data_IF_305629172464
#
_entry.id   IF_305629172464
#
_cell.length_a   1.000
_cell.length_b   1.000
_cell.length_c   1.000
_cell.angle_alpha   90.00
_cell.angle_beta   90.00
_cell.angle_gamma   90.00
#
_symmetry.space_group_name_H-M   'P 1'
#
loop_
_entity.id
_entity.type
_entity.pdbx_description
1 polymer ?
#
# COMPACT_ATOMS: atom_id res chain seq x y z
N UNK A 1 -40.07 -27.30 -21.05
CA UNK A 1 -38.97 -27.39 -21.60
C UNK A 1 -37.86 -28.16 -21.15
N UNK A 2 -38.08 -29.75 -21.14
CA UNK A 2 -36.70 -30.19 -20.34
C UNK A 2 -35.34 -30.09 -21.35
N UNK A 3 -34.30 -29.26 -20.39
CA UNK A 3 -32.83 -29.04 -21.11
C UNK A 3 -32.26 -30.11 -21.48
N UNK A 4 -32.04 -30.60 -22.39
CA UNK A 4 -30.61 -31.83 -22.75
C UNK A 4 -29.69 -31.98 -21.89
N UNK A 5 -29.08 -33.15 -22.02
CA UNK A 5 -27.99 -33.49 -20.57
C UNK A 5 -26.71 -32.53 -21.03
N UNK A 6 -26.49 -32.13 -22.36
CA UNK A 6 -25.59 -31.34 -23.31
C UNK A 6 -25.60 -29.94 -22.68
N UNK A 7 -26.68 -29.57 -23.19
CA UNK A 7 -27.03 -27.97 -22.38
C UNK A 7 -26.69 -28.05 -21.36
N UNK A 8 -26.89 -28.86 -19.93
CA UNK A 8 -26.45 -28.34 -18.54
C UNK A 8 -25.16 -28.37 -18.61
N UNK A 9 -24.70 -29.27 -18.96
CA UNK A 9 -22.83 -29.95 -19.30
C UNK A 9 -22.44 -28.94 -19.53
N UNK A 10 -22.75 -28.01 -20.82
CA UNK A 10 -21.96 -26.99 -20.92
C UNK A 10 -22.44 -25.97 -20.44
N UNK A 11 -23.74 -25.41 -19.85
CA UNK A 11 -23.89 -24.38 -18.43
C UNK A 11 -22.58 -24.27 -17.57
N UNK A 12 -22.56 -25.47 -17.19
CA UNK A 12 -22.11 -25.97 -15.66
C UNK A 12 -20.26 -25.29 -16.12
N UNK A 13 -19.60 -25.82 -17.06
CA UNK A 13 -18.81 -25.87 -18.06
C UNK A 13 -18.19 -24.39 -18.13
N UNK A 14 -19.39 -23.90 -18.73
CA UNK A 14 -18.72 -22.23 -18.92
C UNK A 14 -18.84 -21.25 -18.35
N UNK A 15 -19.52 -21.79 -16.97
CA UNK A 15 -19.44 -20.89 -15.39
C UNK A 15 -18.64 -21.62 -14.53
N UNK A 16 -17.80 -22.77 -14.86
CA UNK A 16 -16.24 -23.02 -14.32
C UNK A 16 -15.59 -22.40 -14.61
N UNK A 17 -15.34 -22.34 -16.25
CA UNK A 17 -14.37 -21.05 -17.03
C UNK A 17 -14.68 -19.78 -16.43
N UNK A 18 -15.71 -18.94 -16.34
CA UNK A 18 -15.80 -18.11 -16.21
C UNK A 18 -15.72 -17.28 -14.98
N UNK A 19 -16.00 -18.13 -14.15
CA UNK A 19 -15.20 -18.59 -12.45
C UNK A 19 -13.93 -18.48 -11.88
N UNK A 20 -13.41 -19.57 -12.78
CA UNK A 20 -11.77 -19.62 -13.16
C UNK A 20 -11.02 -18.31 -13.72
N UNK A 21 -11.71 -17.91 -14.32
CA UNK A 21 -11.06 -16.50 -15.29
C UNK A 21 -11.28 -15.56 -14.56
N UNK A 22 -12.39 -15.32 -13.57
CA UNK A 22 -12.37 -14.32 -12.97
C UNK A 22 -11.90 -14.22 -11.31
N UNK A 23 -11.83 -15.54 -11.07
CA UNK A 23 -10.48 -15.94 -9.71
C UNK A 23 -9.09 -15.55 -10.20
N UNK A 24 -8.75 -16.14 -11.79
CA UNK A 24 -7.59 -15.25 -11.63
C UNK A 24 -7.24 -13.61 -12.12
N UNK A 25 -8.19 -13.32 -12.71
CA UNK A 25 -8.43 -11.65 -12.62
C UNK A 25 -8.26 -11.14 -11.53
N UNK A 26 -8.38 -11.61 -10.29
CA UNK A 26 -9.10 -11.27 -9.14
C UNK A 26 -7.61 -11.70 -8.66
N UNK A 27 -6.67 -12.66 -9.12
CA UNK A 27 -5.77 -13.29 -8.19
C UNK A 27 -4.20 -12.69 -9.08
N UNK A 28 -4.66 -11.77 -10.69
CA UNK A 28 -3.62 -10.54 -10.81
C UNK A 28 -3.98 -9.36 -10.41
N UNK A 29 -5.14 -8.68 -9.75
CA UNK A 29 -4.92 -7.58 -9.14
C UNK A 29 -4.94 -7.63 -7.56
N UNK A 30 -4.47 -8.46 -7.27
CA UNK A 30 -3.79 -9.08 -5.34
C UNK A 30 -2.88 -7.14 -5.13
N UNK A 31 -1.83 -7.62 -5.93
CA UNK A 31 -0.96 -6.55 -5.33
C UNK A 31 -1.52 -4.95 -5.27
N UNK A 32 -2.70 -4.44 -5.78
CA UNK A 32 -3.05 -3.40 -5.62
C UNK A 32 -3.56 -2.98 -4.54
N UNK A 33 -4.49 -4.12 -4.05
CA UNK A 33 -4.98 -4.44 -2.88
C UNK A 33 -4.14 -4.55 -1.61
N UNK A 34 -3.38 -5.64 -1.50
CA UNK A 34 -2.57 -6.63 -1.14
C UNK A 34 -2.33 -5.69 0.27
N UNK A 35 -1.25 -4.26 -0.21
CA UNK A 35 -0.56 -3.43 0.46
C UNK A 35 -1.71 -2.17 0.84
N UNK A 36 -2.14 -2.28 0.69
CA UNK A 36 -3.39 -1.18 1.48
C UNK A 36 -4.18 -2.23 2.29
N UNK A 37 -4.45 -3.79 2.53
CA UNK A 37 -5.01 -4.66 3.83
C UNK A 37 -4.67 -4.59 4.50
N UNK A 38 -2.76 -5.03 4.09
CA UNK A 38 -1.83 -5.24 5.23
C UNK A 38 -1.91 -4.17 6.31
N UNK A 39 -1.61 -2.42 5.65
CA UNK A 39 -1.23 -1.85 6.37
C UNK A 39 -2.38 -1.39 7.23
N UNK A 40 -3.59 -1.96 6.59
CA UNK A 40 -5.05 -1.99 7.44
C UNK A 40 -5.35 -2.34 8.50
N UNK A 41 -5.05 -3.87 8.53
CA UNK A 41 -4.60 -4.77 9.74
C UNK A 41 -3.60 -4.39 10.11
N UNK A 42 -2.86 -3.84 10.00
CA UNK A 42 -2.04 -3.31 11.14
C UNK A 42 -2.57 -2.13 11.79
N UNK A 43 -3.02 -1.17 11.01
CA UNK A 43 -3.79 -0.28 12.09
C UNK A 43 -4.55 -0.69 12.75
N UNK A 44 -5.60 -1.54 11.97
CA UNK A 44 -6.72 -2.49 13.34
C UNK A 44 -6.13 -2.47 14.52
N UNK A 45 -5.05 -3.59 14.89
CA UNK A 45 -4.67 -3.74 16.08
C UNK A 45 -4.35 -2.37 16.73
N UNK A 46 -3.69 -1.27 16.16
CA UNK A 46 -3.72 0.09 16.81
C UNK A 46 -4.70 0.68 16.93
N UNK A 47 -5.34 0.58 16.32
CA UNK A 47 -7.34 1.97 16.37
C UNK A 47 -8.22 1.36 17.28
N UNK A 48 -8.21 -0.38 17.40
CA UNK A 48 -8.71 -0.83 18.44
C UNK A 48 -8.94 -1.05 19.83
N UNK A 49 -7.59 -1.05 20.42
CA UNK A 49 -7.50 -0.58 21.81
C UNK A 49 -8.24 1.03 22.12
N UNK A 50 -8.25 1.75 21.44
CA UNK A 50 -9.10 3.28 21.40
C UNK A 50 -10.16 3.22 21.45
N UNK A 51 -10.70 2.25 20.56
CA UNK A 51 -11.99 2.37 20.66
C UNK A 51 -12.68 1.51 21.75
N UNK A 52 -11.58 0.47 22.79
CA UNK A 52 -12.30 0.31 23.84
C UNK A 52 -12.01 1.32 24.71
N UNK A 53 -11.08 1.65 24.86
CA UNK A 53 -10.71 3.09 25.70
C UNK A 53 -12.19 4.11 25.78
N UNK A 54 -12.58 4.30 24.43
CA UNK A 54 -13.56 5.00 24.28
C UNK A 54 -15.35 4.51 24.85
N UNK A 55 -15.01 2.91 24.65
CA UNK A 55 -16.23 2.35 25.27
C UNK A 55 -15.93 2.71 26.77
N UNK A 56 -15.10 2.16 27.48
CA UNK A 56 -15.03 2.21 28.61
C UNK A 56 -15.10 4.06 29.44
N UNK A 57 -15.49 5.16 28.43
CA UNK A 57 -16.40 5.81 28.56
C UNK A 57 -17.46 6.37 28.87
N UNK A 58 -18.38 4.93 28.70
CA UNK A 58 -19.56 5.08 28.61
C UNK A 58 -20.29 5.42 27.45
N UNK A 59 -19.90 5.55 26.20
CA UNK A 59 -19.61 5.89 25.17
C UNK A 59 -20.17 4.55 24.40
N UNK A 60 -20.96 4.61 23.37
CA UNK A 60 -21.50 3.22 22.52
C UNK A 60 -20.62 3.33 21.77
N UNK A 61 -19.98 1.51 21.24
CA UNK A 61 -18.92 1.42 19.85
C UNK A 61 -19.45 2.13 18.59
N UNK A 62 -21.03 1.92 18.30
CA UNK A 62 -20.99 2.69 17.00
C UNK A 62 -20.82 4.43 16.93
N UNK A 63 -20.85 4.96 18.48
CA UNK A 63 -20.00 6.30 18.53
C UNK A 63 -19.03 6.10 17.57
N UNK A 64 -18.22 5.28 18.57
CA UNK A 64 -16.70 5.60 18.09
C UNK A 64 -16.39 5.59 16.86
N UNK A 65 -17.06 4.33 16.47
CA UNK A 65 -17.00 4.07 14.44
C UNK A 65 -17.44 4.97 14.03
N UNK A 66 -18.42 5.93 14.75
CA UNK A 66 -18.72 6.99 13.27
C UNK A 66 -17.89 8.04 13.50
N UNK A 67 -17.19 8.13 14.82
CA UNK A 67 -16.13 9.06 15.41
C UNK A 67 -15.21 9.03 14.40
N UNK A 68 -14.88 7.90 14.42
CA UNK A 68 -12.96 7.39 13.49
C UNK A 68 -13.87 7.29 12.16
N UNK A 69 -15.07 7.14 11.53
CA UNK A 69 -15.11 7.41 10.17
C UNK A 69 -15.38 8.97 9.85
N UNK A 70 -15.88 9.44 11.07
CA UNK A 70 -15.56 11.30 10.44
C UNK A 70 -13.71 11.97 10.49
N UNK A 71 -13.09 11.29 11.75
CA UNK A 71 -11.64 11.32 11.14
C UNK A 71 -10.99 10.85 9.92
N UNK A 72 -11.44 9.78 9.35
CA UNK A 72 -11.34 9.64 8.21
C UNK A 72 -11.78 10.07 7.12
N UNK A 73 -13.10 10.67 7.10
CA UNK A 73 -13.70 11.14 5.49
C UNK A 73 -12.81 12.60 6.36
N UNK A 74 -12.26 13.20 6.96
CA UNK A 74 -12.43 14.54 7.36
C UNK A 74 -10.39 14.41 6.56
N UNK A 75 -9.99 13.37 7.62
CA UNK A 75 -8.18 13.16 6.56
C UNK A 75 -8.32 13.10 5.25
N UNK A 76 -9.27 11.97 4.38
CA UNK A 76 -9.44 12.04 3.26
C UNK A 76 -9.95 13.30 2.46
N UNK A 77 -10.68 13.75 2.84
CA UNK A 77 -10.99 15.31 2.15
C UNK A 77 -10.07 16.50 2.46
N UNK A 78 -9.13 16.36 3.42
CA UNK A 78 -8.21 17.17 3.28
C UNK A 78 -6.82 17.02 2.19
N UNK A 79 -7.17 15.45 2.37
CA UNK A 79 -5.51 14.75 1.51
C UNK A 79 -6.53 15.12 0.18
N UNK A 80 -7.60 14.93 -0.59
CA UNK A 80 -8.25 15.71 -1.66
C UNK A 80 -8.07 17.12 -2.09
N UNK A 81 -7.88 17.72 -1.05
CA UNK A 81 -7.99 19.30 -1.43
C UNK A 81 -6.24 19.12 -1.14
N UNK A 82 -5.43 19.37 -0.48
CA UNK A 82 -3.94 19.28 -0.46
C UNK A 82 -3.17 19.00 -1.23
N UNK A 83 -3.50 17.52 -1.52
CA UNK A 83 -2.45 16.77 -2.49
C UNK A 83 -2.41 17.11 -3.93
N UNK A 84 -3.45 17.56 -4.73
CA UNK A 84 -3.55 18.30 -6.00
C UNK A 84 -2.43 19.00 -6.40
N UNK A 85 -2.88 20.18 -5.51
CA UNK A 85 -1.69 21.58 -5.79
C UNK A 85 -0.01 21.14 -5.44
N UNK A 86 -0.38 20.33 -3.87
CA UNK A 86 1.25 19.89 -4.04
C UNK A 86 1.98 19.02 -4.30
N UNK A 87 0.81 17.77 -5.35
CA UNK A 87 1.81 17.54 -6.26
C UNK A 87 2.00 18.07 -7.90
N UNK A 88 1.29 19.20 -7.86
CA UNK A 88 1.33 19.36 -9.18
C UNK A 88 2.68 20.48 -8.70
N UNK A 89 2.70 21.29 -7.92
CA UNK A 89 3.84 21.58 -7.64
C UNK A 89 4.97 21.19 -8.04
N UNK A 90 5.35 20.33 -7.05
CA UNK A 90 6.55 19.36 -6.88
C UNK A 90 6.59 18.56 -8.47
N UNK A 91 5.65 18.37 -8.76
CA UNK A 91 5.46 17.91 -10.48
C UNK A 91 6.21 18.81 -11.36
N UNK A 92 5.62 20.04 -11.26
CA UNK A 92 6.29 21.35 -12.21
C UNK A 92 7.89 21.59 -11.99
N UNK A 93 8.19 21.22 -10.30
CA UNK A 93 9.72 21.41 -10.13
C UNK A 93 10.71 19.88 -10.47
N UNK A 94 10.03 18.89 -10.43
CA UNK A 94 10.45 17.59 -10.96
C UNK A 94 10.94 18.06 -12.68
N UNK A 95 9.72 18.42 -13.44
CA UNK A 95 9.39 18.29 -15.34
C UNK A 95 11.04 19.73 -15.19
N UNK A 96 11.13 20.89 -14.38
CA UNK A 96 12.03 21.66 -14.40
C UNK A 96 13.53 21.55 -13.93
N UNK A 97 13.57 20.57 -13.05
CA UNK A 97 15.01 20.39 -11.92
C UNK A 97 15.46 19.18 -13.22
N UNK A 98 14.51 18.00 -13.57
CA UNK A 98 14.90 17.01 -13.91
C UNK A 98 16.08 16.62 -15.37
N UNK A 99 15.90 17.81 -15.73
CA UNK A 99 16.80 17.92 -17.51
C UNK A 99 17.87 18.51 -16.87
N UNK A 100 17.93 19.54 -15.76
CA UNK A 100 19.86 20.01 -14.99
C UNK A 100 20.26 18.58 -14.47
N UNK A 101 19.56 17.99 -13.38
CA UNK A 101 20.05 16.30 -12.77
C UNK A 101 20.43 15.70 -13.98
N UNK A 102 19.47 15.77 -15.21
CA UNK A 102 20.46 14.48 -16.00
C UNK A 102 21.55 15.04 -16.70
N UNK A 103 21.69 16.76 -17.13
CA UNK A 103 22.72 17.59 -17.50
C UNK A 103 23.93 17.22 -16.66
N UNK A 104 23.90 17.66 -15.21
CA UNK A 104 24.82 17.08 -14.04
C UNK A 104 25.64 15.96 -14.31
N UNK A 105 24.85 14.56 -13.86
CA UNK A 105 25.20 13.76 -14.09
C UNK A 105 26.11 13.06 -15.58
N UNK A 106 25.26 13.48 -17.03
CA UNK A 106 25.93 13.52 -17.91
C UNK A 106 27.57 14.44 -18.01
N UNK A 107 27.48 15.60 -17.29
CA UNK A 107 29.04 16.19 -17.38
C UNK A 107 29.90 15.86 -15.92
N UNK A 108 29.11 14.78 -15.21
CA UNK A 108 29.85 13.55 -14.29
C UNK A 108 30.49 12.71 -14.98
N UNK A 109 29.73 11.88 -15.99
CA UNK A 109 29.95 10.76 -16.77
C UNK A 109 31.37 11.42 -17.57
N UNK A 110 31.42 12.88 -17.94
CA UNK A 110 31.76 13.23 -19.23
C UNK A 110 33.45 13.08 -18.84
N UNK A 111 33.33 14.17 -17.36
CA UNK A 111 35.02 14.00 -17.05
C UNK A 111 34.96 12.24 -16.66
N UNK A 112 34.51 11.61 -16.13
CA UNK A 112 35.26 9.88 -15.86
C UNK A 112 35.52 9.53 -17.47
N UNK A 113 34.44 9.59 -18.33
CA UNK A 113 34.83 9.56 -20.06
C UNK A 113 36.68 9.95 -20.29
N UNK A 114 36.82 11.08 -19.80
CA UNK A 114 37.65 11.70 -20.16
C UNK A 114 39.42 11.82 -19.55
N UNK A 115 39.04 11.14 -18.52
CA UNK A 115 39.90 10.33 -17.62
C UNK A 115 39.98 9.42 -17.96
N UNK A 116 39.35 8.47 -18.19
CA UNK A 116 39.30 7.27 -18.97
C UNK A 116 40.04 7.35 -19.85
N UNK A 117 39.52 7.74 -21.26
CA UNK A 117 40.36 7.72 -22.47
C UNK A 117 41.73 8.24 -22.61
N UNK A 118 41.92 8.43 -21.70
CA UNK A 118 44.04 8.87 -21.28
C UNK A 118 44.45 7.79 -20.99
N UNK A 119 43.75 6.65 -20.27
CA UNK A 119 44.40 5.33 -19.53
C UNK A 119 44.13 4.41 -20.40
N UNK A 120 42.68 4.29 -20.81
CA UNK A 120 42.75 3.09 -21.90
C UNK A 120 40.96 3.33 -22.87
N UNK A 121 42.05 3.67 -24.15
CA UNK A 121 40.73 4.48 -25.17
C UNK A 121 39.32 3.75 -24.88
N UNK A 122 39.66 1.86 -25.07
CA UNK A 122 38.75 0.50 -25.54
C UNK A 122 37.81 0.87 -24.37
N UNK A 123 37.86 1.13 -23.21
CA UNK A 123 37.11 1.77 -22.26
C UNK A 123 36.28 3.43 -22.23
N UNK A 124 36.65 3.99 -22.88
CA UNK A 124 35.74 5.09 -22.90
C UNK A 124 34.60 5.02 -23.93
N UNK A 125 34.22 3.83 -24.72
CA UNK A 125 33.84 4.11 -25.95
C UNK A 125 31.98 3.16 -24.97
N UNK A 126 32.75 1.93 -23.89
CA UNK A 126 31.57 1.56 -23.24
C UNK A 126 31.09 2.32 -22.30
N UNK A 127 31.71 3.15 -21.41
CA UNK A 127 31.31 4.43 -20.87
C UNK A 127 30.41 5.51 -21.42
N UNK A 128 30.18 5.82 -23.24
CA UNK A 128 29.49 6.60 -23.58
C UNK A 128 28.12 5.58 -24.02
N UNK A 129 28.08 4.47 -23.81
CA UNK A 129 27.02 3.92 -24.50
C UNK A 129 26.23 3.20 -23.53
N UNK A 130 26.72 3.23 -22.08
CA UNK A 130 26.09 3.23 -20.57
C UNK A 130 25.67 4.60 -20.26
N UNK A 131 26.31 6.03 -20.49
CA UNK A 131 25.93 7.45 -20.75
C UNK A 131 24.39 7.28 -21.09
N UNK A 132 24.57 6.65 -22.71
CA UNK A 132 23.21 7.17 -23.31
C UNK A 132 22.36 6.05 -22.73
N UNK A 133 22.42 4.90 -22.37
CA UNK A 133 21.26 3.88 -21.51
C UNK A 133 20.86 5.16 -20.21
N UNK A 134 21.72 5.42 -20.05
CA UNK A 134 21.11 5.91 -18.31
C UNK A 134 20.24 7.21 -18.71
N UNK A 135 20.90 7.94 -19.79
CA UNK A 135 20.12 9.22 -19.79
C UNK A 135 18.64 8.64 -20.26
N UNK A 136 18.55 7.57 -20.97
CA UNK A 136 17.44 7.09 -21.94
C UNK A 136 16.49 6.80 -20.82
N UNK A 137 17.13 5.83 -19.92
CA UNK A 137 15.96 5.44 -18.76
C UNK A 137 15.49 6.50 -18.24
N UNK A 138 16.47 7.62 -17.63
CA UNK A 138 16.05 8.21 -16.24
C UNK A 138 15.12 8.95 -17.15
N UNK A 139 15.77 9.63 -18.48
CA UNK A 139 14.73 10.42 -18.99
C UNK A 139 13.55 10.02 -19.63
N UNK A 140 13.03 9.21 -20.36
CA UNK A 140 12.02 8.48 -20.81
C UNK A 140 11.66 7.51 -19.94
N UNK A 141 11.63 6.64 -19.37
CA UNK A 141 11.12 5.66 -18.51
C UNK A 141 10.56 6.05 -17.10
N UNK A 142 11.73 6.71 -16.17
CA UNK A 142 11.23 6.90 -14.72
C UNK A 142 11.01 8.54 -14.85
N UNK A 143 11.16 9.59 -15.24
CA UNK A 143 10.77 10.59 -15.25
C UNK A 143 8.98 10.83 -15.34
N UNK A 144 8.62 10.06 -16.65
CA UNK A 144 7.18 9.91 -16.93
C UNK A 144 6.38 9.16 -16.14
N UNK A 145 7.35 8.30 -15.40
CA UNK A 145 6.63 7.23 -14.90
C UNK A 145 5.65 7.53 -12.87
N UNK A 146 6.71 8.92 -12.68
CA UNK A 146 6.99 8.97 -11.05
C UNK A 146 5.28 9.54 -10.97
N UNK A 147 4.59 10.14 -11.97
CA UNK A 147 3.63 10.63 -11.70
C UNK A 147 2.00 9.21 -11.90
N UNK A 148 2.44 8.49 -12.04
CA UNK A 148 1.36 7.37 -12.65
C UNK A 148 1.96 6.82 -10.94
N UNK A 149 3.12 6.64 -10.23
CA UNK A 149 3.46 5.97 -8.92
C UNK A 149 2.67 6.79 -7.91
N UNK A 150 2.57 7.68 -7.85
CA UNK A 150 2.16 8.92 -7.16
C UNK A 150 0.76 8.91 -6.75
N UNK A 151 0.29 9.27 -8.13
CA UNK A 151 -1.17 8.90 -8.16
C UNK A 151 -1.92 6.96 -7.72
N UNK A 152 -1.08 6.08 -7.71
CA UNK A 152 -1.00 5.01 -7.63
C UNK A 152 -1.12 4.62 -5.70
N UNK A 153 -0.01 5.62 -5.03
CA UNK A 153 0.54 5.43 -3.94
C UNK A 153 -1.01 6.25 -3.34
N UNK A 154 -1.58 7.22 -4.00
CA UNK A 154 -2.58 8.24 -3.41
C UNK A 154 -3.39 7.38 -2.86
N UNK A 155 -4.00 6.86 -4.39
CA UNK A 155 -5.38 5.66 -4.44
C UNK A 155 -5.20 4.63 -3.53
N UNK A 156 -4.02 4.37 -3.46
CA UNK A 156 -4.14 2.98 -2.80
C UNK A 156 -3.88 3.49 -1.27
N UNK A 157 -3.48 4.69 -0.71
CA UNK A 157 -3.68 5.14 1.08
C UNK A 157 -4.99 5.70 0.87
N UNK A 158 -5.60 6.02 0.13
CA UNK A 158 -7.28 6.54 0.21
C UNK A 158 -7.83 4.60 0.37
N UNK A 159 -7.56 3.46 0.60
CA UNK A 159 -8.40 2.34 0.45
C UNK A 159 -7.54 2.08 1.54
N UNK A 160 -6.95 2.56 2.58
CA UNK A 160 -6.18 2.12 3.68
C UNK A 160 -8.01 2.26 4.93
N UNK A 161 -7.84 3.79 4.71
CA UNK A 161 -8.94 3.72 6.02
C UNK A 161 -10.44 3.25 5.58
N UNK A 162 -10.45 2.92 4.10
CA UNK A 162 -11.93 2.61 4.20
C UNK A 162 -12.21 0.98 4.47
N UNK A 163 -10.80 0.24 4.43
CA UNK A 163 -10.76 -1.41 4.28
C UNK A 163 -11.12 -1.11 5.92
N UNK A 164 -9.83 0.05 6.61
CA UNK A 164 -9.97 0.07 8.17
C UNK A 164 -10.64 0.12 8.51
N UNK A 165 -11.68 0.84 8.38
CA UNK A 165 -13.24 0.95 8.62
C UNK A 165 -14.03 0.15 8.61
N UNK A 166 -14.12 -1.30 7.37
CA UNK A 166 -14.84 -2.22 7.13
C UNK A 166 -13.88 -3.31 8.55
N UNK A 167 -12.89 -3.65 8.41
CA UNK A 167 -12.34 -4.33 9.81
C UNK A 167 -12.70 -4.08 10.92
N UNK A 168 -13.04 -2.59 11.59
CA UNK A 168 -13.24 -2.20 13.07
C UNK A 168 -14.58 -2.48 13.27
N UNK A 169 -15.68 -2.45 11.93
CA UNK A 169 -16.94 -2.65 11.99
C UNK A 169 -17.18 -4.15 11.85
N UNK A 170 -16.81 -4.42 11.49
CA UNK A 170 -17.13 -6.24 11.11
C UNK A 170 -16.29 -7.26 11.41
N UNK A 171 -15.20 -6.58 11.71
CA UNK A 171 -13.55 -7.60 11.38
C UNK A 171 -13.86 -8.77 12.79
N UNK A 172 -14.55 -8.55 14.10
CA UNK A 172 -14.55 -9.33 15.42
C UNK A 172 -15.48 -10.69 14.76
N UNK A 173 -16.69 -9.96 13.72
CA UNK A 173 -17.59 -11.27 13.18
C UNK A 173 -16.96 -12.01 12.08
N UNK A 174 -16.22 -11.37 11.51
CA UNK A 174 -15.03 -11.98 10.32
C UNK A 174 -14.47 -13.35 11.48
N UNK A 175 -13.54 -12.72 12.33
CA UNK A 175 -12.99 -13.27 12.97
C UNK A 175 -13.94 -14.76 13.79
N UNK A 176 -14.83 -14.36 14.06
CA UNK A 176 -16.06 -15.31 14.70
C UNK A 176 -15.92 -16.71 13.70
N UNK A 177 -16.64 -15.91 12.61
CA UNK A 177 -16.83 -17.21 11.21
C UNK A 177 -15.82 -17.85 11.43
N UNK A 178 -14.06 -17.31 11.25
CA UNK A 178 -13.29 -18.21 10.63
C UNK A 178 -12.24 -19.38 11.73
N UNK A 179 -12.97 -18.54 12.86
CA UNK A 179 -12.66 -20.07 14.91
C UNK A 179 -13.63 -20.77 14.07
N UNK A 180 -15.50 -20.58 14.24
CA UNK A 180 -16.41 -20.94 13.70
C UNK A 180 -15.99 -22.53 12.51
N UNK A 181 -15.12 -21.88 11.60
CA UNK A 181 -14.78 -23.20 10.21
C UNK A 181 -13.76 -24.04 11.36
N UNK A 182 -13.00 -24.22 12.63
CA UNK A 182 -12.25 -24.97 13.01
C UNK A 182 -12.77 -25.93 13.71
N UNK A 183 -12.36 -27.41 13.29
CA UNK A 183 -13.14 -28.68 14.03
C UNK A 183 -12.92 -28.61 15.94
N UNK A 184 -14.07 -29.06 16.10
CA UNK A 184 -14.37 -28.59 17.50
C UNK A 184 -13.33 -29.51 18.51
N UNK A 185 -12.80 -30.69 17.93
CA UNK A 185 -11.56 -30.91 18.70
C UNK A 185 -10.50 -29.95 19.35
N UNK A 186 -10.06 -29.08 17.96
CA UNK A 186 -9.01 -28.19 18.10
C UNK A 186 -9.49 -26.85 18.19
N UNK A 187 -10.67 -26.71 18.60
CA UNK A 187 -11.35 -25.52 19.13
C UNK A 187 -10.58 -24.12 19.94
N UNK A 188 -10.51 -24.75 21.15
CA UNK A 188 -10.18 -24.12 22.30
C UNK A 188 -8.16 -24.04 21.64
N UNK A 189 -7.44 -24.65 21.36
CA UNK A 189 -6.29 -24.53 20.55
C UNK A 189 -6.19 -23.21 19.66
N UNK A 190 -7.21 -23.27 18.87
CA UNK A 190 -7.12 -21.97 17.87
C UNK A 190 -7.63 -20.98 18.35
N UNK A 191 -8.51 -20.94 18.81
CA UNK A 191 -8.77 -19.61 20.02
C UNK A 191 -7.45 -18.91 20.92
N UNK A 192 -6.78 -20.10 21.45
CA UNK A 192 -5.69 -19.41 22.25
C UNK A 192 -4.67 -19.41 21.33
N UNK A 193 -4.42 -19.67 20.17
CA UNK A 193 -3.18 -19.32 19.38
C UNK A 193 -3.98 -17.64 18.67
N UNK A 194 -5.28 -17.66 18.12
CA UNK A 194 -5.39 -16.74 17.93
C UNK A 194 -5.21 -15.90 18.84
N UNK A 195 -5.70 -15.95 20.13
CA UNK A 195 -5.70 -14.62 21.01
C UNK A 195 -4.02 -14.66 21.60
N UNK A 196 -2.98 -15.48 21.19
CA UNK A 196 -1.51 -14.84 21.78
C UNK A 196 -0.96 -14.15 20.21
N UNK A 197 -1.41 -14.61 18.72
CA UNK A 197 -0.84 -13.78 17.91
C UNK A 197 -1.39 -12.27 18.16
N UNK A 198 -2.92 -12.32 18.58
CA UNK A 198 -3.14 -10.59 18.50
C UNK A 198 -2.84 -9.87 19.79
N UNK A 199 -2.18 -10.35 20.72
CA UNK A 199 -1.32 -9.75 21.75
C UNK A 199 -0.02 -9.59 21.46
N UNK A 200 0.87 -10.51 20.68
CA UNK A 200 1.71 -10.25 20.44
C UNK A 200 1.64 -9.23 18.84
N UNK A 201 1.00 -9.65 18.22
CA UNK A 201 1.11 -8.65 16.81
C UNK A 201 0.58 -7.09 17.16
N UNK A 202 -0.61 -6.96 18.54
CA UNK A 202 -0.63 -5.47 19.10
C UNK A 202 0.14 -5.02 19.71
N UNK A 203 1.06 -5.64 20.33
CA UNK A 203 2.21 -4.98 21.40
C UNK A 203 3.20 -4.55 20.59
N UNK A 204 3.72 -5.89 19.07
CA UNK A 204 4.72 -4.96 18.33
C UNK A 204 4.19 -3.36 17.83
N UNK A 205 3.00 -3.61 17.19
CA UNK A 205 2.55 -2.76 16.07
C UNK A 205 2.13 -1.10 17.29
N UNK A 206 2.04 -1.35 18.10
CA UNK A 206 1.95 -0.16 19.29
C UNK A 206 3.28 0.03 19.66
N UNK A 207 4.18 -0.37 19.59
CA UNK A 207 5.94 -0.66 20.35
C UNK A 207 6.05 0.44 18.69
N UNK A 208 6.38 -0.01 18.15
CA UNK A 208 6.64 0.67 16.50
C UNK A 208 5.99 2.03 16.71
N UNK A 209 4.90 2.53 16.81
CA UNK A 209 4.10 3.60 16.40
C UNK A 209 4.95 4.38 17.47
N UNK A 210 4.11 3.75 18.83
CA UNK A 210 5.25 4.84 20.01
C UNK A 210 6.75 5.06 19.80
N UNK A 211 7.63 4.64 19.66
CA UNK A 211 9.01 4.73 18.89
C UNK A 211 8.54 5.28 17.42
N UNK A 212 8.15 5.17 16.79
CA UNK A 212 8.17 6.47 15.46
C UNK A 212 8.15 7.78 15.68
N UNK A 213 6.58 7.69 16.98
CA UNK A 213 6.29 9.59 17.23
C UNK A 213 7.30 9.67 18.03
N UNK A 214 7.87 9.19 18.79
CA UNK A 214 9.25 9.52 19.97
C UNK A 214 9.92 10.27 18.86
N UNK A 215 10.33 9.33 17.70
CA UNK A 215 11.36 9.83 16.88
C UNK A 215 11.01 11.16 15.89
N UNK A 216 9.86 11.31 15.27
CA UNK A 216 8.95 12.57 15.05
C UNK A 216 8.80 13.65 15.59
N UNK A 217 8.75 13.09 16.83
CA UNK A 217 8.96 14.39 18.19
C UNK A 217 10.00 15.57 18.63
N UNK A 218 11.36 14.55 18.23
CA UNK A 218 12.60 14.92 18.44
C UNK A 218 12.80 15.66 17.16
N UNK A 219 12.86 14.90 16.53
CA UNK A 219 12.88 16.07 14.58
C UNK A 219 12.16 17.21 14.61
N UNK A 220 11.07 16.99 14.90
CA UNK A 220 10.24 18.25 14.99
C UNK A 220 10.85 19.21 15.87
N UNK A 221 11.46 18.69 16.99
CA UNK A 221 11.95 20.28 18.44
C UNK A 221 13.30 20.64 17.46
N UNK A 222 14.24 19.36 16.51
CA UNK A 222 15.35 19.89 16.16
C UNK A 222 14.97 20.76 14.89
N UNK A 223 14.23 21.38 14.26
CA UNK A 223 13.93 21.91 13.14
C UNK A 223 13.36 23.53 13.22
#
# INVERSE_FOLDING_TARGET
>A
MKLSPTTRLWIVVLGLLSGGLAAVYLLLQVPVLFVPALLSIALFYVVEPVLVWWESFGYTRKSGLLALAGVVLASAALLAVLLPPAVHDQWVMVQRRAPMAVDELNGMVEGIQQRLAEVVPAAAEGVSEVRAKIGEIVGSQILPALPGLIAQMVMGGLLVPIILFFLLTDGRKARKRLLEMVPNRNFEMALNISHRIDQQIGAYLRGVIIEAAGVAGVAWLLL
#
